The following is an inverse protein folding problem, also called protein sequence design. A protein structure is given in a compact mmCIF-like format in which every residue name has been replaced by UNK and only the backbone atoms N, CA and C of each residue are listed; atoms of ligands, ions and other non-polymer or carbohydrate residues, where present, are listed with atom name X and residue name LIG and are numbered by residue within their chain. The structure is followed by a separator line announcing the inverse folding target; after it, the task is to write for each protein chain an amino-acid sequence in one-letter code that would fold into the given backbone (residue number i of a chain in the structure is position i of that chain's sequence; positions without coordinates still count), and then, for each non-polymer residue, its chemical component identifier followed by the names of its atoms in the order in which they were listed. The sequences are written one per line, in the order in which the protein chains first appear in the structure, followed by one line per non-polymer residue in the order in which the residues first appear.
data_IF_816766702190
#
_entry.id   IF_816766702190
#
_cell.length_a   1.000
_cell.length_b   1.000
_cell.length_c   1.000
_cell.angle_alpha   90.00
_cell.angle_beta   90.00
_cell.angle_gamma   90.00
#
_symmetry.space_group_name_H-M   'P 1'
#
loop_
_entity.id
_entity.type
_entity.pdbx_description
1 polymer ?
#
# COMPACT_ATOMS: atom_id res chain seq x y z
N UNK A 1 1.91 3.60 22.16
CA UNK A 1 1.93 3.65 21.06
C UNK A 1 0.86 2.91 20.63
N UNK A 2 1.19 1.51 20.58
CA UNK A 2 0.35 0.51 20.07
C UNK A 2 -1.11 0.49 20.93
N UNK A 3 -1.37 0.80 21.97
CA UNK A 3 -2.79 0.40 22.37
C UNK A 3 -4.18 1.84 22.31
N UNK A 4 -3.29 2.81 21.82
CA UNK A 4 -4.09 3.86 22.09
C UNK A 4 -4.57 4.32 21.17
N UNK A 5 -4.50 4.12 19.69
CA UNK A 5 -5.22 4.63 18.58
C UNK A 5 -6.53 3.61 17.59
N UNK A 6 -7.13 3.33 18.83
CA UNK A 6 -7.89 2.06 18.02
C UNK A 6 -9.23 2.42 18.63
N UNK A 7 -9.49 3.94 19.23
CA UNK A 7 -10.54 4.29 19.35
C UNK A 7 -11.03 5.81 19.05
N UNK A 8 -12.28 5.80 17.85
CA UNK A 8 -12.79 7.18 17.28
C UNK A 8 -12.33 7.96 17.17
N UNK A 9 -12.41 7.63 15.09
CA UNK A 9 -11.86 9.08 14.34
C UNK A 9 -13.54 8.91 13.94
N UNK A 10 -14.37 9.96 14.27
CA UNK A 10 -15.16 10.30 13.54
C UNK A 10 -15.39 11.09 12.07
N UNK A 11 -15.09 10.81 11.54
CA UNK A 11 -14.99 11.39 9.91
C UNK A 11 -15.53 12.42 9.43
N UNK A 12 -14.87 13.61 9.59
CA UNK A 12 -15.10 14.81 8.91
C UNK A 12 -15.31 14.86 7.88
N UNK A 13 -16.86 15.00 7.01
CA UNK A 13 -17.52 15.01 5.91
C UNK A 13 -16.96 16.00 5.20
N UNK A 14 -16.52 17.24 5.78
CA UNK A 14 -16.14 18.26 4.31
C UNK A 14 -14.78 17.72 3.42
N UNK A 15 -13.90 17.35 4.18
CA UNK A 15 -12.09 17.07 3.46
C UNK A 15 -12.51 16.12 2.63
N UNK A 16 -13.43 15.15 2.33
CA UNK A 16 -13.47 13.99 1.06
C UNK A 16 -14.18 15.10 -0.07
N UNK A 17 -15.05 15.98 0.51
CA UNK A 17 -15.89 16.68 -1.15
C UNK A 17 -14.43 17.60 -1.66
N UNK A 18 -13.33 17.92 -0.84
CA UNK A 18 -12.55 18.96 -1.16
C UNK A 18 -11.43 18.25 -2.18
N UNK A 19 -11.55 16.96 -1.52
CA UNK A 19 -9.93 16.36 -2.57
C UNK A 19 -11.34 15.47 -3.65
N UNK A 20 -12.18 15.21 -3.18
CA UNK A 20 -13.39 14.91 -4.64
C UNK A 20 -13.38 15.42 -5.78
N UNK A 21 -13.69 17.25 -5.06
CA UNK A 21 -13.33 18.61 -5.91
C UNK A 21 -12.23 18.41 -6.81
N UNK A 22 -10.58 18.24 -6.53
CA UNK A 22 -10.10 18.14 -7.25
C UNK A 22 -10.04 17.42 -8.34
N UNK A 23 -10.92 15.69 -7.92
CA UNK A 23 -11.03 15.18 -8.86
C UNK A 23 -11.30 15.17 -10.06
N UNK A 24 -12.89 15.98 -10.03
CA UNK A 24 -13.80 16.61 -10.70
C UNK A 24 -13.44 17.06 -12.54
N UNK A 25 -12.16 17.46 -12.09
CA UNK A 25 -11.96 17.86 -13.61
C UNK A 25 -11.60 16.81 -14.84
N UNK A 26 -12.34 15.64 -14.73
CA UNK A 26 -11.92 14.28 -15.42
C UNK A 26 -12.07 14.91 -17.17
N UNK A 27 -11.11 14.42 -17.68
CA UNK A 27 -11.29 14.52 -19.68
C UNK A 27 -12.35 13.66 -19.75
N UNK A 28 -13.65 14.22 -20.76
CA UNK A 28 -14.70 13.38 -21.11
C UNK A 28 -13.51 12.62 -22.13
N UNK A 29 -13.98 11.19 -22.31
CA UNK A 29 -13.23 10.81 -22.89
C UNK A 29 -13.59 9.86 -24.13
N UNK A 30 -13.44 9.65 -25.17
CA UNK A 30 -13.65 8.85 -26.09
C UNK A 30 -13.34 7.07 -26.72
N UNK A 31 -14.33 6.75 -25.48
CA UNK A 31 -14.54 5.22 -26.08
C UNK A 31 -12.90 4.47 -25.75
N UNK A 32 -11.35 5.14 -25.96
CA UNK A 32 -10.32 4.05 -25.74
C UNK A 32 -9.43 4.83 -24.78
N UNK A 33 -9.50 4.24 -23.47
CA UNK A 33 -8.26 4.81 -22.45
C UNK A 33 -7.88 3.20 -22.15
N UNK A 34 -6.07 3.26 -22.69
CA UNK A 34 -5.67 2.27 -21.94
C UNK A 34 -4.25 2.78 -20.93
N UNK A 35 -4.79 3.97 -20.43
CA UNK A 35 -3.60 4.10 -19.20
C UNK A 35 -3.62 2.88 -17.75
N UNK A 36 -2.50 3.40 -17.72
CA UNK A 36 -2.14 2.27 -16.49
C UNK A 36 -1.29 3.66 -15.62
N UNK A 37 -2.25 3.39 -14.39
CA UNK A 37 -1.37 3.89 -13.07
C UNK A 37 -1.02 2.90 -11.67
N UNK A 38 0.15 3.32 -11.79
CA UNK A 38 0.95 2.38 -10.57
C UNK A 38 1.10 3.28 -9.75
N UNK A 39 0.84 2.89 -8.20
CA UNK A 39 1.08 3.69 -7.21
C UNK A 39 2.14 2.49 -6.30
N UNK A 40 3.30 2.73 -6.41
CA UNK A 40 4.06 2.11 -5.17
C UNK A 40 4.39 2.62 -3.90
N UNK A 41 4.14 2.14 -2.81
CA UNK A 41 4.19 2.63 -1.36
C UNK A 41 4.65 1.61 -0.35
N UNK A 42 6.10 2.50 -0.17
CA UNK A 42 6.68 1.60 0.39
C UNK A 42 6.73 2.25 1.97
N UNK A 43 6.64 1.86 3.50
CA UNK A 43 6.42 2.36 4.55
C UNK A 43 7.87 1.44 5.43
N UNK A 44 8.43 2.05 6.49
CA UNK A 44 9.42 2.22 7.33
C UNK A 44 9.04 2.35 8.70
N UNK A 45 8.69 1.30 9.63
CA UNK A 45 8.67 1.21 11.19
C UNK A 45 9.77 0.90 11.92
N UNK A 46 10.79 1.58 12.60
CA UNK A 46 11.83 1.65 13.31
C UNK A 46 11.46 1.66 14.28
N UNK A 47 12.31 0.86 15.23
CA UNK A 47 11.99 0.34 16.57
C UNK A 47 13.53 0.40 17.57
N UNK A 48 13.73 0.22 18.02
CA UNK A 48 15.16 0.23 19.68
C UNK A 48 14.73 -0.81 20.04
N UNK A 49 15.24 -2.17 19.90
CA UNK A 49 15.29 -3.21 20.87
C UNK A 49 16.74 -3.50 21.08
N UNK A 50 16.72 -3.47 22.64
CA UNK A 50 18.39 -2.92 23.05
C UNK A 50 18.86 -4.82 23.34
N UNK A 51 18.26 -6.00 23.29
CA UNK A 51 18.49 -6.80 23.78
C UNK A 51 18.11 -8.19 22.30
N UNK A 52 18.66 -8.72 21.86
CA UNK A 52 18.16 -9.96 20.73
C UNK A 52 17.08 -10.70 21.19
N UNK A 53 16.67 -11.37 22.51
CA UNK A 53 15.77 -11.42 23.04
C UNK A 53 14.14 -10.36 22.18
N UNK A 54 14.55 -9.21 22.92
CA UNK A 54 13.50 -7.92 23.01
C UNK A 54 13.34 -7.97 21.07
N UNK A 55 14.46 -7.54 20.47
CA UNK A 55 14.32 -8.00 19.16
C UNK A 55 13.77 -9.38 18.22
N UNK A 56 13.73 -10.33 18.84
CA UNK A 56 12.80 -10.95 18.40
C UNK A 56 11.27 -11.20 18.91
N UNK A 57 11.24 -10.97 20.02
CA UNK A 57 9.89 -10.61 20.35
C UNK A 57 9.24 -9.53 19.77
N UNK A 58 9.97 -8.81 19.10
CA UNK A 58 9.62 -7.61 18.06
C UNK A 58 8.78 -8.08 16.98
N UNK A 59 10.00 -8.78 16.23
CA UNK A 59 9.48 -9.58 15.45
C UNK A 59 8.11 -10.70 15.33
N UNK A 60 8.40 -11.29 16.19
CA UNK A 60 6.98 -12.12 16.36
C UNK A 60 5.35 -10.96 16.97
N UNK A 61 5.45 -9.72 17.76
CA UNK A 61 4.81 -9.31 17.49
C UNK A 61 4.22 -8.54 16.27
N UNK A 62 5.22 -8.00 15.28
CA UNK A 62 5.10 -7.70 14.12
C UNK A 62 4.28 -8.51 13.07
N UNK A 63 4.33 -9.91 13.35
CA UNK A 63 4.13 -11.45 12.44
C UNK A 63 2.93 -11.15 13.35
N UNK A 64 2.09 -11.19 14.82
CA UNK A 64 1.02 -11.55 14.95
C UNK A 64 0.11 -9.99 14.34
N UNK A 65 0.57 -9.08 14.43
CA UNK A 65 -0.55 -7.67 14.65
C UNK A 65 -0.58 -8.03 12.37
N UNK A 66 0.52 -7.74 11.60
CA UNK A 66 0.43 -7.11 10.58
C UNK A 66 0.51 -8.77 9.54
N UNK A 67 0.17 -9.74 9.74
CA UNK A 67 -0.25 -11.10 9.50
C UNK A 67 -1.23 -11.34 8.08
N UNK A 68 -1.17 -11.99 7.19
CA UNK A 68 -1.78 -12.49 5.76
C UNK A 68 -3.16 -11.74 5.90
N UNK A 69 -4.23 -12.28 7.47
CA UNK A 69 -5.23 -12.28 6.87
C UNK A 69 -5.53 -10.48 7.46
N UNK A 70 -4.72 -9.72 8.08
CA UNK A 70 -4.79 -8.25 8.42
C UNK A 70 -4.31 -7.50 7.16
N UNK A 71 -3.44 -8.03 6.86
CA UNK A 71 -3.27 -7.09 5.74
C UNK A 71 -4.21 -7.39 4.23
N UNK A 72 -4.76 -8.82 4.09
CA UNK A 72 -5.83 -8.82 3.49
C UNK A 72 -7.37 -7.99 4.03
N UNK A 73 -7.61 -7.91 4.42
CA UNK A 73 -8.59 -6.67 5.31
C UNK A 73 -8.38 -5.63 4.75
N UNK A 74 -6.88 -4.60 4.99
CA UNK A 74 -5.90 -3.87 4.65
C UNK A 74 -6.52 -3.56 2.91
N UNK A 75 -6.01 -4.87 2.25
CA UNK A 75 -6.39 -4.74 0.77
C UNK A 75 -7.50 -4.44 0.04
N UNK A 76 -8.20 -4.89 0.83
CA UNK A 76 -9.89 -5.50 0.63
C UNK A 76 -10.88 -3.86 0.75
N UNK A 77 -9.79 -3.42 1.68
CA UNK A 77 -10.43 -1.70 1.73
C UNK A 77 -10.10 -0.87 0.59
N UNK A 78 -8.69 -0.92 0.38
CA UNK A 78 -7.93 -0.66 -0.65
C UNK A 78 -8.90 -0.72 -2.29
N UNK A 79 -9.57 -1.76 -2.56
CA UNK A 79 -10.28 -2.70 -3.33
C UNK A 79 -11.34 -1.68 -3.38
N UNK A 80 -12.44 -1.64 -2.88
CA UNK A 80 -13.26 -1.38 -2.13
C UNK A 80 -13.36 0.42 -2.39
N UNK A 81 -12.00 1.31 -1.99
CA UNK A 81 -12.14 2.26 -1.84
C UNK A 81 -12.00 3.00 -3.24
N UNK A 82 -10.91 2.37 -4.59
CA UNK A 82 -11.20 2.65 -5.85
C UNK A 82 -12.13 1.82 -6.70
N UNK A 83 -12.78 1.18 -5.92
CA UNK A 83 -14.39 0.69 -6.79
C UNK A 83 -14.25 0.20 -7.30
N UNK A 84 -13.27 -1.24 -7.44
CA UNK A 84 -13.10 -2.26 -8.13
C UNK A 84 -13.52 -3.47 -7.62
N UNK A 85 -13.17 -4.39 -8.44
CA UNK A 85 -14.07 -5.84 -7.75
C UNK A 85 -13.03 -6.70 -7.65
N UNK A 86 -12.85 -7.39 -6.59
CA UNK A 86 -12.09 -8.58 -6.23
C UNK A 86 -12.03 -9.69 -7.30
N UNK A 87 -11.36 -10.28 -7.94
CA UNK A 87 -11.40 -11.47 -8.91
C UNK A 87 -10.68 -12.84 -8.02
N UNK A 88 -9.31 -12.78 -7.54
CA UNK A 88 -8.64 -13.67 -6.52
C UNK A 88 -8.42 -13.16 -5.58
N UNK A 89 -7.78 -13.98 -4.35
CA UNK A 89 -6.89 -13.41 -3.61
C UNK A 89 -5.88 -14.35 -2.96
N UNK A 90 -4.29 -14.71 -2.98
CA UNK A 90 -3.41 -15.19 -2.41
C UNK A 90 -2.89 -14.36 -1.74
N UNK A 91 -2.71 -15.23 -0.19
CA UNK A 91 -1.79 -15.13 0.16
C UNK A 91 -1.30 -15.81 1.11
N UNK A 92 -0.02 -15.70 2.06
CA UNK A 92 1.17 -16.45 2.35
C UNK A 92 1.82 -15.93 3.66
N UNK A 93 1.67 -16.38 5.15
CA UNK A 93 2.75 -16.33 6.09
C UNK A 93 3.68 -16.99 5.62
N UNK A 94 5.13 -16.17 5.70
CA UNK A 94 6.86 -17.03 5.80
C UNK A 94 7.13 -16.92 7.27
N UNK A 95 7.92 -18.53 6.59
CA UNK A 95 9.09 -18.42 7.71
C UNK A 95 10.40 -18.29 6.78
N UNK A 96 10.69 -17.66 8.16
CA UNK A 96 10.44 -17.96 9.76
C UNK A 96 9.40 -16.32 9.95
N UNK A 97 9.69 -15.06 8.84
CA UNK A 97 8.63 -14.07 9.47
C UNK A 97 8.62 -13.37 8.12
N UNK A 98 7.11 -12.56 8.34
CA UNK A 98 6.76 -12.05 6.91
C UNK A 98 5.37 -12.38 6.54
N UNK A 99 4.95 -11.59 5.53
CA UNK A 99 3.69 -12.25 5.04
C UNK A 99 3.47 -11.41 3.54
N UNK A 100 2.82 -11.91 2.67
CA UNK A 100 2.04 -11.37 1.02
C UNK A 100 0.87 -11.93 1.19
N UNK A 101 0.62 -10.71 0.24
CA UNK A 101 -1.35 -10.84 -0.06
C UNK A 101 -0.96 -10.18 -1.42
N UNK A 102 -1.89 -10.58 -2.44
CA UNK A 102 -1.89 -10.82 -3.92
C UNK A 102 -3.33 -10.59 -4.02
N UNK A 103 -3.88 -9.62 -4.32
CA UNK A 103 -5.51 -9.08 -4.62
C UNK A 103 -5.58 -9.30 -6.27
N UNK A 104 -6.47 -9.92 -7.07
CA UNK A 104 -6.40 -9.80 -8.18
C UNK A 104 -7.78 -8.76 -8.27
N UNK A 105 -7.66 -8.08 -9.25
CA UNK A 105 -8.64 -7.04 -8.97
C UNK A 105 -9.44 -6.73 -10.86
N UNK A 106 -10.52 -6.42 -10.55
CA UNK A 106 -11.33 -6.20 -12.59
C UNK A 106 -11.86 -5.04 -12.13
N UNK A 107 -12.03 -3.51 -12.65
CA UNK A 107 -12.46 -2.08 -12.89
C UNK A 107 -14.07 -2.07 -13.30
N UNK A 108 -14.10 -2.97 -14.03
CA UNK A 108 -15.63 -3.27 -15.07
C UNK A 108 -16.33 -4.22 -13.60
N UNK A 109 -17.32 -3.76 -13.42
CA UNK A 109 -18.38 -4.71 -12.97
C UNK A 109 -18.65 -5.81 -14.34
N UNK A 110 -18.27 -7.34 -13.85
CA UNK A 110 -18.65 -8.20 -14.31
C UNK A 110 -19.78 -9.07 -14.25
N UNK A 111 -20.54 -8.75 -14.97
CA UNK A 111 -21.94 -9.40 -15.03
C UNK A 111 -21.61 -10.59 -15.18
N UNK A 112 -22.13 -11.33 -13.66
CA UNK A 112 -21.94 -12.59 -13.42
C UNK A 112 -23.38 -13.34 -14.62
N UNK A 113 -23.92 -13.02 -14.45
CA UNK A 113 -25.25 -12.77 -15.63
C UNK A 113 -24.91 -13.35 -17.24
N UNK A 114 -23.65 -13.04 -17.59
CA UNK A 114 -23.01 -13.03 -18.67
C UNK A 114 -21.99 -14.18 -19.04
N UNK A 115 -22.60 -15.11 -18.16
CA UNK A 115 -22.11 -16.31 -18.79
C UNK A 115 -23.23 -16.87 -19.60
N UNK A 116 -22.56 -17.15 -20.87
CA UNK A 116 -23.35 -17.45 -22.02
C UNK A 116 -24.22 -18.69 -21.62
N UNK A 117 -25.25 -19.24 -21.93
CA UNK A 117 -26.12 -20.22 -21.70
C UNK A 117 -25.52 -20.87 -22.84
N UNK A 118 -24.96 -20.88 -24.15
CA UNK A 118 -24.66 -21.82 -25.06
C UNK A 118 -23.26 -22.87 -24.24
N UNK A 119 -22.30 -22.73 -23.38
CA UNK A 119 -21.65 -23.58 -23.26
C UNK A 119 -22.18 -24.62 -22.02
N UNK A 120 -22.23 -25.72 -22.80
CA UNK A 120 -23.07 -26.82 -21.74
C UNK A 120 -21.95 -27.03 -20.41
N UNK A 121 -23.04 -26.95 -19.25
CA UNK A 121 -22.85 -27.57 -18.09
C UNK A 121 -21.71 -28.23 -17.62
N UNK A 122 -21.48 -26.42 -17.20
CA UNK A 122 -19.44 -26.79 -16.44
C UNK A 122 -19.93 -25.94 -14.61
N UNK A 123 -19.53 -26.53 -13.96
CA UNK A 123 -19.72 -26.27 -12.30
C UNK A 123 -18.95 -25.05 -12.79
N UNK A 124 -19.76 -24.10 -11.59
CA UNK A 124 -19.35 -22.88 -11.39
C UNK A 124 -18.14 -22.50 -11.15
N UNK A 125 -16.91 -21.72 -11.40
CA UNK A 125 -15.58 -21.46 -11.70
C UNK A 125 -14.87 -21.45 -9.94
N UNK A 126 -15.74 -21.45 -8.88
CA UNK A 126 -15.69 -20.92 -7.77
C UNK A 126 -15.64 -22.19 -6.95
N UNK A 127 -15.51 -23.39 -6.86
CA UNK A 127 -15.29 -24.83 -6.09
C UNK A 127 -13.97 -24.72 -5.73
N UNK A 128 -13.02 -24.55 -5.43
CA UNK A 128 -12.32 -24.97 -4.82
C UNK A 128 -12.00 -26.25 -4.11
N UNK A 129 -11.97 -27.87 -4.88
CA UNK A 129 -11.21 -28.72 -5.07
C UNK A 129 -10.02 -29.04 -5.33
N UNK A 130 -9.42 -29.07 -4.38
CA UNK A 130 -7.86 -29.37 -4.51
C UNK A 130 -7.53 -30.87 -4.11
N UNK A 131 -7.89 -31.57 -5.08
CA UNK A 131 -7.37 -33.15 -5.49
C UNK A 131 -7.74 -33.68 -7.08
N UNK A 132 -6.93 -33.86 -7.93
CA UNK A 132 -7.24 -34.26 -9.02
C UNK A 132 -5.60 -34.00 -9.88
N UNK A 133 -4.76 -34.68 -9.97
CA UNK A 133 -3.40 -34.93 -10.40
C UNK A 133 -3.81 -34.67 -11.51
N UNK A 134 -2.81 -33.52 -12.38
CA UNK A 134 -3.14 -33.24 -14.02
C UNK A 134 -2.27 -31.55 -14.35
N UNK A 135 -1.00 -32.04 -14.54
CA UNK A 135 -0.01 -31.16 -14.62
C UNK A 135 0.40 -29.72 -15.38
N UNK A 136 -1.18 -29.68 -15.70
CA UNK A 136 -1.03 -29.00 -17.50
C UNK A 136 -1.76 -27.97 -17.42
N UNK A 137 -2.92 -28.11 -16.28
CA UNK A 137 -3.90 -26.93 -15.91
C UNK A 137 -3.26 -25.78 -15.23
N UNK A 138 -1.94 -25.80 -14.23
CA UNK A 138 -1.23 -24.59 -13.61
C UNK A 138 -0.72 -23.45 -14.66
N UNK A 139 -0.45 -24.01 -15.64
CA UNK A 139 0.39 -23.11 -16.55
C UNK A 139 -0.61 -22.17 -17.69
N UNK A 140 -1.77 -22.31 -17.83
CA UNK A 140 -2.81 -21.66 -18.54
C UNK A 140 -3.58 -20.80 -17.76
N UNK A 141 -3.73 -21.11 -16.03
CA UNK A 141 -4.11 -19.98 -15.41
C UNK A 141 -2.96 -18.94 -14.97
N UNK A 142 -2.20 -19.38 -14.56
CA UNK A 142 -0.45 -17.82 -14.47
C UNK A 142 -0.47 -17.00 -15.26
N UNK A 143 -0.69 -17.69 -17.06
CA UNK A 143 -0.73 -16.53 -18.20
C UNK A 143 -1.93 -15.88 -18.15
N UNK A 144 -2.98 -16.45 -18.31
CA UNK A 144 -4.66 -15.38 -18.04
C UNK A 144 -4.62 -14.39 -16.46
N UNK A 145 -3.91 -14.81 -15.55
CA UNK A 145 -3.80 -13.83 -14.35
C UNK A 145 -3.00 -12.64 -14.85
N UNK A 146 -2.12 -12.83 -15.85
CA UNK A 146 -0.97 -12.12 -15.95
C UNK A 146 -1.78 -10.98 -17.10
N UNK A 147 -2.82 -11.23 -17.86
CA UNK A 147 -3.62 -10.30 -18.89
C UNK A 147 -4.44 -9.86 -18.29
N UNK A 148 -4.93 -10.36 -17.03
CA UNK A 148 -5.71 -9.04 -16.31
C UNK A 148 -5.13 -8.53 -15.71
N UNK A 149 -5.01 -7.52 -15.56
CA UNK A 149 -4.57 -6.02 -15.48
C UNK A 149 -4.08 -5.26 -14.34
N UNK A 150 -5.20 -5.48 -13.16
CA UNK A 150 -5.01 -4.83 -12.51
C UNK A 150 -4.97 -5.28 -10.94
N UNK A 151 -4.11 -4.98 -10.04
CA UNK A 151 -3.95 -5.80 -8.59
C UNK A 151 -3.32 -4.84 -7.68
N UNK A 152 -3.68 -5.44 -6.71
CA UNK A 152 -3.29 -4.66 -5.26
C UNK A 152 -2.31 -5.96 -4.28
N UNK A 153 -1.10 -5.23 -4.26
CA UNK A 153 -0.12 -6.17 -3.61
C UNK A 153 0.66 -5.78 -2.25
N UNK A 154 0.93 -6.70 -1.51
CA UNK A 154 1.80 -6.54 -0.13
C UNK A 154 2.41 -7.16 0.00
N UNK A 155 3.55 -6.73 0.62
CA UNK A 155 4.67 -7.75 0.89
C UNK A 155 5.11 -7.08 2.39
N UNK A 156 5.49 -8.08 3.32
CA UNK A 156 6.21 -7.49 5.17
C UNK A 156 7.51 -8.10 5.21
N UNK A 157 8.35 -7.10 5.69
CA UNK A 157 9.68 -7.21 5.90
C UNK A 157 9.86 -7.25 7.44
N UNK A 158 9.78 -7.95 8.34
CA UNK A 158 9.97 -7.34 9.74
C UNK A 158 11.39 -7.90 9.56
N UNK A 159 12.33 -6.96 10.31
CA UNK A 159 14.01 -7.65 9.96
C UNK A 159 15.13 -6.59 11.71
N UNK A 160 15.61 -7.25 12.09
CA UNK A 160 16.66 -6.74 12.95
C UNK A 160 17.78 -6.75 12.60
N UNK A 161 18.68 -5.78 13.14
CA UNK A 161 20.51 -6.01 13.06
C UNK A 161 21.00 -6.19 14.61
N UNK A 162 21.92 -7.52 14.74
CA UNK A 162 22.11 -7.74 15.85
C UNK A 162 22.98 -6.49 16.80
N UNK A 163 23.41 -6.21 15.83
CA UNK A 163 24.83 -5.21 15.89
C UNK A 163 24.38 -3.58 16.71
N UNK A 164 23.55 -3.70 16.02
CA UNK A 164 22.89 -1.80 16.16
C UNK A 164 21.58 -1.88 17.19
N UNK A 165 20.97 -2.83 17.41
CA UNK A 165 19.64 -2.99 18.60
C UNK A 165 18.36 -1.65 18.20
N UNK A 166 18.71 -1.62 16.49
CA UNK A 166 17.68 -1.39 15.37
C UNK A 166 16.94 -2.94 14.94
N UNK A 167 15.87 -2.51 15.08
CA UNK A 167 14.32 -3.84 13.95
C UNK A 167 13.57 -2.26 13.21
N UNK A 168 14.25 -3.04 12.26
CA UNK A 168 12.77 -2.50 11.33
C UNK A 168 11.59 -3.55 10.55
N UNK A 169 10.66 -2.46 10.72
CA UNK A 169 9.33 -3.09 9.85
C UNK A 169 9.32 -2.53 8.61
N UNK A 170 9.18 -3.43 7.63
CA UNK A 170 9.15 -2.97 6.06
C UNK A 170 7.80 -3.37 5.49
N UNK A 171 6.92 -2.07 4.71
CA UNK A 171 6.14 -2.95 4.10
C UNK A 171 6.22 -2.40 2.72
N UNK A 172 5.90 -2.67 1.52
CA UNK A 172 5.82 -2.96 0.30
C UNK A 172 4.29 -2.96 -0.52
N UNK A 173 3.70 -2.15 -0.73
CA UNK A 173 2.65 -2.14 -1.15
C UNK A 173 2.79 -1.53 -2.76
N UNK A 174 1.77 -2.38 -3.73
CA UNK A 174 1.74 -1.94 -5.07
C UNK A 174 0.27 -2.04 -5.62
N UNK A 175 -0.05 -1.24 -5.59
CA UNK A 175 -1.24 -0.55 -6.76
C UNK A 175 -1.32 -0.47 -8.47
N UNK A 176 -1.83 -0.94 -8.59
CA UNK A 176 -2.16 -1.38 -9.97
C UNK A 176 -3.31 -1.28 -11.50
N UNK A 177 -3.50 -0.23 -11.94
CA UNK A 177 -4.67 -0.01 -11.98
C UNK A 177 -4.79 0.33 -13.87
N UNK A 178 -5.66 0.21 -14.20
CA UNK A 178 -6.37 0.68 -15.79
C UNK A 178 -7.07 1.62 -15.73
N UNK A 179 -7.11 2.66 -17.28
CA UNK A 179 -8.78 3.09 -17.55
C UNK A 179 -8.82 4.21 -16.30
N UNK A 180 -10.20 4.02 -16.13
CA UNK A 180 -10.58 5.51 -15.22
C UNK A 180 -9.86 5.77 -13.61
N UNK A 181 -9.56 4.64 -13.02
CA UNK A 181 -9.93 4.36 -11.37
C UNK A 181 -8.06 4.99 -11.10
N UNK A 182 -7.96 5.73 -9.97
CA UNK A 182 -6.85 5.85 -9.30
C UNK A 182 -6.43 5.68 -8.38
N UNK A 183 -5.33 5.20 -7.90
CA UNK A 183 -4.89 4.78 -6.54
C UNK A 183 -4.63 5.23 -5.68
N UNK A 184 -4.81 6.91 -6.01
CA UNK A 184 -4.01 8.10 -5.16
C UNK A 184 -5.68 8.05 -4.28
N UNK A 185 -6.24 7.20 -4.22
CA UNK A 185 -7.33 8.29 -3.52
C UNK A 185 -7.74 7.21 -2.36
N UNK A 186 -6.73 6.15 -1.83
CA UNK A 186 -6.57 5.25 -1.19
C UNK A 186 -4.89 5.90 -0.13
N UNK A 187 -4.41 6.67 -0.26
CA UNK A 187 -3.03 7.59 0.06
C UNK A 187 -3.25 7.62 1.81
N UNK A 188 -4.52 7.82 2.00
CA UNK A 188 -4.55 8.74 3.64
C UNK A 188 -5.05 7.49 4.24
N UNK A 189 -5.75 6.37 3.84
CA UNK A 189 -6.18 5.24 4.71
C UNK A 189 -4.79 4.29 4.42
N UNK A 190 -4.13 4.08 3.57
CA UNK A 190 -2.60 3.46 3.79
C UNK A 190 -1.50 4.23 4.82
N UNK A 191 -1.73 5.02 4.31
CA UNK A 191 -0.81 5.87 5.73
C UNK A 191 -1.37 5.29 7.16
N UNK A 192 -2.72 5.64 7.48
CA UNK A 192 -3.30 5.25 8.56
C UNK A 192 -3.49 4.00 8.82
N UNK A 193 -3.41 3.06 7.80
CA UNK A 193 -2.90 1.70 8.43
C UNK A 193 -1.80 1.13 8.96
N UNK A 194 -0.71 1.92 8.58
CA UNK A 194 0.91 0.88 9.40
C UNK A 194 1.29 2.83 10.03
N UNK A 195 2.27 2.01 11.50
CA UNK A 195 3.11 3.33 11.92
C UNK A 195 4.01 3.48 11.55
N UNK A 196 4.22 4.23 10.53
CA UNK A 196 5.50 4.59 9.59
C UNK A 196 6.08 6.13 10.17
N UNK A 197 7.24 6.06 9.96
CA UNK A 197 8.42 6.80 10.16
C UNK A 197 9.34 7.37 9.05
N UNK A 198 9.12 6.89 7.98
CA UNK A 198 9.42 6.78 6.54
C UNK A 198 8.53 6.32 5.57
N UNK A 199 8.03 6.92 4.89
CA UNK A 199 6.97 6.68 3.76
C UNK A 199 8.10 6.95 2.21
N UNK A 200 7.79 5.91 1.35
CA UNK A 200 8.06 6.58 -0.38
C UNK A 200 6.95 5.83 -0.85
N UNK A 201 6.33 6.74 -1.80
CA UNK A 201 5.46 7.03 -2.86
C UNK A 201 6.20 6.84 -4.35
N UNK A 202 5.94 5.81 -5.17
CA UNK A 202 6.13 6.30 -6.52
C UNK A 202 5.02 6.07 -7.52
N UNK A 203 4.93 7.17 -8.12
CA UNK A 203 3.38 6.97 -8.79
C UNK A 203 3.19 7.54 -10.24
N UNK A 204 3.13 6.60 -11.33
CA UNK A 204 3.25 6.81 -12.60
C UNK A 204 2.16 6.34 -13.28
N UNK A 205 1.37 7.21 -14.55
CA UNK A 205 1.16 7.48 -15.81
C UNK A 205 1.66 6.75 -16.81
N UNK A 206 1.31 5.66 -17.30
CA UNK A 206 1.88 4.91 -18.64
C UNK A 206 0.26 5.09 -19.94
N UNK A 207 0.83 4.93 -21.15
CA UNK A 207 -0.42 4.75 -21.81
C UNK A 207 -0.83 5.89 -22.41
N UNK A 208 -1.83 6.07 -23.06
CA UNK A 208 -2.69 7.49 -23.39
C UNK A 208 -3.97 6.94 -22.99
N UNK A 209 -4.62 8.33 -23.36
CA UNK A 209 -6.32 8.11 -23.63
C UNK A 209 -6.57 8.90 -24.78
N UNK A 210 -8.07 9.54 -25.27
CA UNK A 210 -8.44 10.37 -25.95
C UNK A 210 -9.44 10.92 -25.70
N UNK A 211 -9.66 12.32 -26.14
CA UNK A 211 -10.98 13.27 -25.89
C UNK A 211 -12.34 12.55 -27.23
N UNK A 212 -13.13 13.49 -26.73
CA UNK A 212 -14.52 13.15 -27.91
C UNK A 212 -13.79 13.62 -29.14
N UNK A 213 -12.49 14.84 -29.22
CA UNK A 213 -12.40 15.03 -30.77
C UNK A 213 -10.98 13.94 -31.27
N UNK A 214 -10.83 12.85 -30.74
CA UNK A 214 -9.46 12.14 -30.93
C UNK A 214 -8.33 11.78 -30.22
N UNK A 215 -7.98 13.62 -29.48
CA UNK A 215 -6.52 14.24 -29.51
C UNK A 215 -6.04 12.95 -28.23
N UNK A 216 -5.11 12.37 -28.51
CA UNK A 216 -3.97 12.04 -27.58
C UNK A 216 -3.98 12.49 -26.34
N UNK A 217 -4.09 12.29 -25.05
CA UNK A 217 -3.59 12.53 -23.45
C UNK A 217 -2.75 11.54 -23.31
N UNK A 218 -1.69 11.82 -22.45
CA UNK A 218 -1.01 10.61 -21.32
C UNK A 218 -0.95 10.90 -20.26
N UNK A 219 -1.93 11.23 -19.33
CA UNK A 219 -3.07 11.66 -18.32
C UNK A 219 -4.21 11.80 -18.41
N UNK A 220 -5.43 11.31 -17.76
CA UNK A 220 -6.68 11.66 -17.53
C UNK A 220 -6.97 13.03 -16.45
N UNK A 221 -5.87 13.24 -15.96
CA UNK A 221 -5.92 14.26 -14.70
C UNK A 221 -4.84 15.04 -14.36
N UNK A 222 -4.73 16.11 -14.24
CA UNK A 222 -3.62 16.77 -13.25
C UNK A 222 -3.45 16.83 -12.18
N UNK A 223 -1.66 16.39 -12.07
CA UNK A 223 -0.99 15.83 -11.08
C UNK A 223 0.06 16.76 -11.00
N UNK A 224 0.47 17.39 -10.39
CA UNK A 224 1.45 18.36 -9.94
C UNK A 224 2.37 17.86 -8.45
N UNK A 225 1.80 16.52 -7.76
CA UNK A 225 2.85 16.24 -6.53
C UNK A 225 1.50 15.22 -6.19
N UNK A 226 2.06 14.29 -5.35
CA UNK A 226 1.38 13.29 -4.93
C UNK A 226 0.66 13.58 -3.44
N UNK A 227 1.64 14.75 -2.91
CA UNK A 227 1.33 15.69 -1.73
C UNK A 227 0.28 16.31 -1.43
N UNK A 228 -0.72 16.43 -2.95
CA UNK A 228 -1.94 17.07 -3.22
C UNK A 228 -2.86 16.51 -3.01
N UNK A 229 -2.86 14.75 -2.68
CA UNK A 229 -3.40 14.01 -2.22
C UNK A 229 -3.45 13.67 -0.78
N UNK A 230 -2.77 13.79 -0.11
CA UNK A 230 -2.71 13.39 1.21
C UNK A 230 -3.04 14.78 2.11
N UNK A 231 -4.10 14.01 3.70
CA UNK A 231 -4.41 15.28 4.34
C UNK A 231 -3.29 16.15 4.46
N UNK A 232 -4.08 17.99 5.30
CA UNK A 232 -3.01 18.46 5.51
C UNK A 232 -2.17 18.27 6.90
N UNK A 233 -3.56 17.27 7.79
CA UNK A 233 -2.96 17.26 9.13
C UNK A 233 -1.53 16.02 9.14
N UNK A 234 -2.02 14.75 8.35
CA UNK A 234 -0.65 14.37 7.70
C UNK A 234 0.40 15.00 7.40
N UNK A 235 0.44 15.36 6.48
CA UNK A 235 1.56 16.14 6.02
C UNK A 235 2.30 17.29 6.84
N UNK A 236 1.54 17.60 8.08
CA UNK A 236 2.01 18.64 9.40
C UNK A 236 3.27 17.84 10.42
N UNK A 237 3.25 16.55 10.67
CA UNK A 237 4.10 15.10 11.19
C UNK A 237 5.40 14.76 10.15
N UNK A 238 5.35 15.15 8.89
CA UNK A 238 6.31 14.61 8.46
C UNK A 238 7.22 16.05 7.26
N UNK A 239 8.14 15.96 7.27
CA UNK A 239 8.82 16.79 6.32
C UNK A 239 9.09 15.60 4.62
N UNK A 240 8.27 16.30 4.07
CA UNK A 240 8.08 16.09 2.97
C UNK A 240 8.69 16.20 1.57
N UNK A 241 9.44 15.42 0.52
CA UNK A 241 10.50 16.20 -0.68
C UNK A 241 10.10 15.47 -1.74
N UNK A 242 9.44 15.77 -2.55
CA UNK A 242 9.40 15.52 -3.97
C UNK A 242 10.57 15.59 -4.78
N UNK A 243 10.42 14.56 -5.97
CA UNK A 243 11.45 14.34 -7.12
C UNK A 243 10.61 13.88 -8.43
N UNK A 244 10.02 15.07 -9.07
CA UNK A 244 9.30 14.75 -10.27
C UNK A 244 9.85 14.78 -11.76
N UNK A 245 9.63 13.51 -12.24
CA UNK A 245 9.83 13.69 -14.10
C UNK A 245 8.27 13.53 -14.44
N UNK A 246 7.84 15.18 -14.82
CA UNK A 246 6.79 15.36 -15.33
C UNK A 246 6.48 14.93 -16.92
N UNK A 247 7.78 14.91 -17.44
CA UNK A 247 7.68 14.66 -19.12
C UNK A 247 7.23 13.11 -19.10
N UNK A 248 7.32 12.47 -18.47
CA UNK A 248 7.02 10.89 -18.18
C UNK A 248 6.51 10.69 -16.89
N UNK A 249 5.82 11.26 -16.75
CA UNK A 249 4.56 10.96 -15.71
C UNK A 249 4.86 10.01 -14.85
N UNK A 250 5.90 10.61 -14.07
CA UNK A 250 6.60 10.05 -12.90
C UNK A 250 6.74 11.04 -11.79
N UNK A 251 6.27 10.60 -10.69
CA UNK A 251 6.07 11.02 -9.24
C UNK A 251 6.81 10.58 -8.03
N UNK A 252 7.45 11.13 -7.63
CA UNK A 252 8.04 10.86 -6.17
C UNK A 252 7.73 11.55 -5.17
N UNK A 253 6.95 11.11 -3.81
CA UNK A 253 7.71 11.32 -2.77
C UNK A 253 7.97 10.63 -2.00
N UNK A 254 9.01 11.03 -0.92
CA UNK A 254 9.58 10.71 0.46
C UNK A 254 9.36 11.73 1.71
N UNK A 255 8.99 11.09 2.62
CA UNK A 255 8.41 11.89 3.71
C UNK A 255 9.11 11.12 4.85
N UNK A 256 9.45 11.89 6.01
CA UNK A 256 10.02 11.53 7.24
C UNK A 256 9.40 12.33 8.60
N UNK A 257 9.14 11.48 9.25
CA UNK A 257 8.82 12.25 10.94
C UNK A 257 9.58 12.93 11.13
N UNK A 258 8.98 14.56 11.40
CA UNK A 258 9.63 15.53 11.45
C UNK A 258 10.65 15.30 13.66
N UNK A 259 9.44 14.55 14.35
CA UNK A 259 9.72 14.40 15.64
C UNK A 259 10.13 13.24 16.24
N UNK A 260 10.99 12.79 16.51
CA UNK A 260 11.41 11.25 17.24
C UNK A 260 11.09 11.83 18.26
N UNK A 261 9.94 11.13 18.96
CA UNK A 261 9.32 10.93 20.39
C UNK A 261 10.48 9.55 21.04
N UNK A 262 10.83 9.24 21.48
CA UNK A 262 11.48 8.17 22.11
C UNK A 262 10.80 7.54 22.57
N UNK A 263 10.10 8.04 23.67
CA UNK A 263 8.98 7.20 24.02
C UNK A 263 8.29 5.78 23.26
N UNK A 264 8.16 6.13 21.65
CA UNK A 264 7.69 5.78 20.76
C UNK A 264 8.51 4.42 19.90
N UNK A 265 9.62 4.91 20.38
CA UNK A 265 10.67 4.01 19.30
C UNK A 265 11.26 2.90 20.17
N UNK A 266 10.75 3.12 21.73
CA UNK A 266 11.31 1.65 22.83
C UNK A 266 10.43 0.54 22.82
N UNK A 267 10.82 -0.33 22.75
CA UNK A 267 10.02 -1.79 22.47
C UNK A 267 10.69 -2.10 23.48
N UNK A 268 9.26 -2.52 24.31
CA UNK A 268 9.01 -3.11 25.79
C UNK A 268 10.64 -2.44 26.87
N UNK A 269 10.45 -0.95 27.05
CA UNK A 269 11.39 -0.27 27.98
C UNK A 269 10.51 0.85 28.27
N UNK A 270 10.76 1.66 28.97
CA UNK A 270 10.25 3.15 29.48
C UNK A 270 11.68 3.84 29.50
N UNK A 271 11.26 4.78 28.92
CA UNK A 271 11.75 5.82 28.45
C UNK A 271 12.41 6.76 29.98
N UNK A 272 11.79 6.63 30.85
CA UNK A 272 12.02 7.31 32.48
C UNK A 272 12.93 6.28 32.82
N UNK A 273 13.32 4.79 32.30
CA UNK A 273 14.16 4.29 33.22
C UNK A 273 15.78 4.31 32.40
N UNK A 274 15.74 4.60 30.96
CA UNK A 274 17.09 4.96 30.62
C UNK A 274 17.71 6.11 30.99
N UNK A 275 18.93 6.35 31.07
CA UNK A 275 19.78 7.61 31.41
C UNK A 275 19.70 8.58 30.36
N UNK A 276 19.78 9.84 30.89
CA UNK A 276 19.85 10.86 29.58
C UNK A 276 21.01 10.78 28.34
N UNK A 277 22.12 10.37 29.41
CA UNK A 277 23.03 9.91 27.44
C UNK A 277 22.79 9.02 26.76
N UNK A 278 22.21 7.93 27.49
CA UNK A 278 21.85 6.99 26.91
C UNK A 278 20.45 7.01 26.12
N UNK A 279 19.98 7.99 26.51
CA UNK A 279 18.57 8.26 25.83
C UNK A 279 18.53 9.05 24.29
N UNK A 280 20.00 10.53 24.14
CA UNK A 280 20.63 11.00 23.27
C UNK A 280 21.29 9.88 22.37
N UNK A 281 22.08 8.95 23.00
CA UNK A 281 22.59 8.08 22.07
C UNK A 281 21.53 7.19 21.18
N UNK A 282 20.21 6.54 21.81
CA UNK A 282 19.30 5.59 20.67
C UNK A 282 19.03 7.08 19.39
N UNK A 283 18.63 8.25 20.11
CA UNK A 283 17.53 9.28 19.47
C UNK A 283 19.03 9.73 18.24
N UNK A 284 19.97 9.72 18.72
CA UNK A 284 21.30 9.27 17.48
C UNK A 284 20.82 8.20 16.52
N UNK A 285 20.98 7.25 16.97
CA UNK A 285 21.36 6.15 16.34
C UNK A 285 19.38 5.89 15.22
N UNK A 286 18.25 6.29 16.18
CA UNK A 286 17.32 5.97 15.18
C UNK A 286 17.23 7.32 13.96
N UNK A 287 17.63 8.57 14.64
CA UNK A 287 17.80 9.35 13.03
C UNK A 287 18.41 8.77 12.03
N UNK A 288 20.13 8.67 12.39
CA UNK A 288 21.09 7.64 11.36
C UNK A 288 20.48 6.60 9.96
N UNK A 289 19.85 6.45 11.16
CA UNK A 289 18.66 5.19 10.77
C UNK A 289 17.84 5.38 9.66
N UNK A 290 17.04 6.43 9.74
CA UNK A 290 16.24 7.16 8.85
C UNK A 290 17.05 7.98 7.53
N UNK A 291 18.41 8.60 7.54
CA UNK A 291 19.08 9.01 6.48
C UNK A 291 19.49 8.04 5.99
N UNK A 292 19.53 6.58 5.92
CA UNK A 292 19.94 5.89 5.12
C UNK A 292 18.76 4.55 4.55
N UNK A 293 17.34 5.07 4.80
CA UNK A 293 16.38 4.12 4.28
C UNK A 293 15.99 5.56 2.85
#
# INVERSE_FOLDING_TARGET
RFLTKITNTKIGTNCEKEVMSKLESKLKLYGFNNLTKTLSFNIYDICYAKTEREQKDYIAYIDEHYNSERLTKILLKVTDMIGAQVLNISKQDYEPQGASVNVLIAEERIDLNFVDSSCNKGKPFFSGDLDSEGETAHEHRTVHAHLDKSHVTVHTFPEYHPDNSISTFRVDIDVSTCGEISPLNTLNYLIDSFDSDIITMDYRIRGFTRDLSGKKFFSDHNITSIQDYIEKDKLRIYDAIDVNVYQSNIFHTKMLIKDIKLQNYLFNQDVYEIAPQERLEITNRLRRSEEHT
#
